data_IF_704134510718
#
_entry.id   IF_704134510718
#
_cell.length_a   1.000
_cell.length_b   1.000
_cell.length_c   1.000
_cell.angle_alpha   90.00
_cell.angle_beta   90.00
_cell.angle_gamma   90.00
#
_symmetry.space_group_name_H-M   'P 1'
#
loop_
_entity.id
_entity.type
_entity.pdbx_description
1 polymer ?
#
# COMPACT_ATOMS: atom_id res chain seq x y z
N UNK A 1 5.18 12.43 20.82
CA UNK A 1 5.03 12.01 20.45
C UNK A 1 5.99 12.51 19.32
N UNK A 2 7.25 12.03 19.11
CA UNK A 2 8.22 11.91 18.38
C UNK A 2 8.15 11.70 16.79
N UNK A 3 8.13 11.94 15.63
CA UNK A 3 7.61 11.58 13.93
C UNK A 3 8.79 9.68 14.28
N UNK A 4 8.06 8.84 14.21
CA UNK A 4 8.79 7.74 13.42
C UNK A 4 8.53 7.99 11.83
N UNK A 5 9.93 9.02 11.16
CA UNK A 5 10.05 9.11 9.98
C UNK A 5 10.81 8.81 9.53
N UNK A 6 10.70 7.33 9.16
CA UNK A 6 12.08 7.14 7.73
C UNK A 6 11.77 7.79 6.94
N UNK A 7 12.83 8.32 6.35
CA UNK A 7 12.96 8.82 4.97
C UNK A 7 12.45 8.40 4.19
N UNK A 8 11.30 8.63 3.46
CA UNK A 8 9.89 8.14 2.95
C UNK A 8 9.43 6.95 3.12
N UNK A 9 7.88 7.33 3.62
CA UNK A 9 7.43 5.64 4.28
C UNK A 9 6.59 5.46 2.83
N UNK A 10 6.99 4.66 2.98
CA UNK A 10 6.00 3.11 1.43
C UNK A 10 4.50 2.98 1.95
N UNK A 11 3.80 3.54 1.21
CA UNK A 11 1.82 3.50 1.15
C UNK A 11 1.47 1.89 1.03
N UNK A 12 0.14 1.29 1.47
CA UNK A 12 0.02 0.76 0.95
C UNK A 12 -1.37 1.36 0.49
N UNK A 13 -2.09 1.58 -0.55
CA UNK A 13 -3.23 2.28 -0.67
C UNK A 13 -4.03 2.12 -2.33
N UNK A 14 -4.80 2.52 -2.53
CA UNK A 14 -6.28 1.95 -3.64
C UNK A 14 -5.46 3.03 -5.02
N UNK A 15 -5.55 2.59 -6.37
CA UNK A 15 -5.65 3.21 -7.63
C UNK A 15 -7.01 3.29 -8.11
N UNK A 16 -6.85 4.78 -8.67
CA UNK A 16 -7.98 5.20 -9.35
C UNK A 16 -7.37 4.93 -10.53
N UNK A 17 -6.82 4.68 -11.31
CA UNK A 17 -6.05 3.95 -12.61
C UNK A 17 -6.32 2.85 -12.58
N UNK A 18 -7.27 1.97 -13.07
CA UNK A 18 -7.36 0.58 -12.74
C UNK A 18 -6.53 -0.36 -13.42
N UNK A 19 -6.73 0.74 -14.88
CA UNK A 19 -5.75 0.43 -15.69
C UNK A 19 -4.34 -0.11 -15.59
N UNK A 20 -3.49 0.90 -14.68
CA UNK A 20 -2.38 1.00 -14.53
C UNK A 20 -1.64 -0.38 -13.15
N UNK A 21 -2.72 -0.72 -12.61
CA UNK A 21 -2.60 -1.98 -11.85
C UNK A 21 -1.48 -3.17 -12.64
N UNK A 22 -0.43 -3.57 -11.96
CA UNK A 22 0.50 -4.60 -12.24
C UNK A 22 1.28 -4.18 -13.15
N UNK A 23 1.75 -2.86 -13.67
CA UNK A 23 2.81 -2.02 -14.07
C UNK A 23 3.49 -1.24 -13.72
N UNK A 24 4.61 -1.08 -13.91
CA UNK A 24 6.13 -0.26 -13.58
C UNK A 24 5.95 1.38 -13.18
N UNK A 25 4.28 1.47 -12.47
CA UNK A 25 4.13 2.75 -12.37
C UNK A 25 3.83 3.88 -11.26
N UNK A 26 5.05 3.30 -10.18
CA UNK A 26 5.02 4.09 -8.84
C UNK A 26 6.16 4.23 -8.52
N UNK A 27 6.71 5.58 -7.26
CA UNK A 27 7.85 5.87 -7.18
C UNK A 27 8.05 5.31 -5.46
N UNK A 28 7.59 4.10 -5.23
CA UNK A 28 8.02 3.17 -3.76
C UNK A 28 6.55 2.95 -3.15
N UNK A 29 5.34 3.33 -3.90
CA UNK A 29 4.21 2.91 -2.93
C UNK A 29 3.47 1.52 -3.64
N UNK A 30 3.18 0.53 -2.85
CA UNK A 30 1.90 -0.59 -2.98
C UNK A 30 0.91 0.10 -3.74
N UNK A 31 0.14 -0.35 -5.27
CA UNK A 31 -1.25 0.02 -5.23
C UNK A 31 -1.79 -0.80 -5.46
N UNK A 32 -2.66 -0.91 -5.06
CA UNK A 32 -4.03 -2.29 -5.15
C UNK A 32 -5.71 -1.68 -6.01
N UNK A 33 -5.68 -2.81 -6.38
CA UNK A 33 -6.96 -2.50 -7.19
C UNK A 33 -8.50 -2.77 -5.63
N UNK A 34 -9.32 -1.80 -6.54
CA UNK A 34 -11.04 -2.02 -5.06
C UNK A 34 -10.74 -3.06 -4.15
N UNK A 35 -11.07 -4.05 -4.51
CA UNK A 35 -11.62 -5.44 -3.89
C UNK A 35 -10.24 -5.80 -3.26
N UNK A 36 -8.73 -5.39 -3.78
CA UNK A 36 -7.69 -5.91 -2.74
C UNK A 36 -8.04 -5.20 -1.91
N UNK A 37 -7.55 -4.00 -1.74
CA UNK A 37 -8.10 -2.41 -0.70
C UNK A 37 -9.00 -2.82 0.11
N UNK A 38 -10.13 -3.35 -0.27
CA UNK A 38 -11.27 -3.73 0.71
C UNK A 38 -11.05 -4.79 1.55
N UNK A 39 -10.71 -6.13 1.16
CA UNK A 39 -9.87 -7.28 1.57
C UNK A 39 -8.99 -7.14 2.58
N UNK A 40 -8.11 -6.41 2.21
CA UNK A 40 -7.10 -5.95 3.01
C UNK A 40 -7.06 -5.13 4.39
N UNK A 41 -8.53 -3.73 4.07
CA UNK A 41 -8.51 -2.81 4.71
C UNK A 41 -9.69 -3.57 6.09
N UNK A 42 -10.16 -4.79 5.72
CA UNK A 42 -11.50 -5.44 6.69
C UNK A 42 -10.59 -6.70 7.69
N UNK A 43 -9.56 -7.27 7.11
CA UNK A 43 -9.37 -7.91 7.60
C UNK A 43 -7.68 -8.47 7.91
N UNK A 44 -6.81 -7.40 7.73
CA UNK A 44 -5.38 -7.21 8.15
C UNK A 44 -5.43 -6.46 9.59
N UNK A 45 -5.06 -6.79 10.49
CA UNK A 45 -5.15 -6.02 11.81
C UNK A 45 -3.88 -4.62 11.76
N UNK A 46 -3.52 -3.53 12.30
CA UNK A 46 -2.86 -3.08 12.39
C UNK A 46 -1.61 -3.62 13.29
N UNK A 47 -0.43 -3.07 12.74
CA UNK A 47 1.08 -4.23 13.03
C UNK A 47 0.93 -5.68 12.54
N UNK A 48 0.61 -5.99 11.89
CA UNK A 48 0.99 -6.92 10.78
C UNK A 48 2.05 -6.77 10.10
N UNK A 49 3.30 -7.57 10.04
CA UNK A 49 3.92 -7.25 9.25
C UNK A 49 4.29 -7.28 8.05
N UNK A 50 4.88 -6.35 6.98
CA UNK A 50 4.56 -6.47 5.74
C UNK A 50 6.28 -6.43 5.12
N UNK A 51 6.30 -7.84 4.29
CA UNK A 51 7.30 -8.74 3.45
C UNK A 51 7.06 -7.82 1.74
N UNK A 52 8.51 -7.39 1.85
CA UNK A 52 8.48 -6.73 -0.32
C UNK A 52 9.62 -8.00 -0.07
N UNK A 53 9.17 -8.64 -1.58
CA UNK A 53 10.38 -9.42 -1.99
C UNK A 53 10.72 -9.14 -3.23
#
# INVERSE_FOLDING_TARGET
MPPVGTKNPQLIHGSHHASSIGTAATHGCLRLGAEGLAFIYSRVPIGTPVHIM
#
